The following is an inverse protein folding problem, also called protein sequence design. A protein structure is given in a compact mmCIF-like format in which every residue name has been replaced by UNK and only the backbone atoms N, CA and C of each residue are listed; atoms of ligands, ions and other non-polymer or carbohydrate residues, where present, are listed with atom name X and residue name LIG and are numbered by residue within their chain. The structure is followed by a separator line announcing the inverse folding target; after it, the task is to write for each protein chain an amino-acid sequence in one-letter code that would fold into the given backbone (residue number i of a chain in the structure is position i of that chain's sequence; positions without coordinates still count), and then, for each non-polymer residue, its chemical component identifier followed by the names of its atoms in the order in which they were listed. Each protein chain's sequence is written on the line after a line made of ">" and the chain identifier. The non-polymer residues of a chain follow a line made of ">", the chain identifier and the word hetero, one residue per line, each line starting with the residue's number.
data_IF_814075164233
#
_entry.id   IF_814075164233
#
_cell.length_a   1.000
_cell.length_b   1.000
_cell.length_c   1.000
_cell.angle_alpha   90.00
_cell.angle_beta   90.00
_cell.angle_gamma   90.00
#
_symmetry.space_group_name_H-M   'P 1'
#
loop_
_entity.id
_entity.type
_entity.pdbx_description
1 polymer ?
#
# COMPACT_ATOMS: atom_id res chain seq x y z
N UNK A 1 1.20 -12.91 -3.71
CA UNK A 1 2.25 -12.09 -2.49
C UNK A 1 2.42 -12.60 -1.41
N UNK A 2 3.59 -12.75 -1.06
CA UNK A 2 4.42 -13.57 0.14
C UNK A 2 4.01 -12.17 1.39
N UNK A 3 3.98 -12.45 2.31
CA UNK A 3 3.47 -11.59 3.55
C UNK A 3 3.52 -12.24 4.97
N UNK A 4 4.15 -11.30 5.76
CA UNK A 4 3.89 -11.61 7.62
C UNK A 4 3.52 -10.58 7.98
N UNK A 5 2.60 -11.30 8.84
CA UNK A 5 2.22 -10.14 10.29
C UNK A 5 2.46 -10.20 11.32
N UNK A 6 3.64 -9.35 12.26
CA UNK A 6 4.31 -9.23 12.98
C UNK A 6 3.09 -8.73 14.44
N UNK A 7 3.17 -8.98 15.43
CA UNK A 7 3.05 -8.13 17.30
C UNK A 7 4.06 -8.51 17.94
N UNK A 8 3.94 -6.90 17.93
CA UNK A 8 5.60 -6.63 18.33
C UNK A 8 4.71 -6.01 19.97
N UNK A 9 5.32 -6.07 20.99
CA UNK A 9 4.89 -5.35 22.24
C UNK A 9 5.44 -3.86 22.42
N UNK A 10 6.37 -3.53 21.67
CA UNK A 10 7.22 -1.94 21.77
C UNK A 10 6.80 -0.94 20.46
N UNK A 11 6.60 -2.43 18.97
CA UNK A 11 6.07 -0.96 17.73
C UNK A 11 5.06 -1.70 17.11
N UNK A 12 4.12 -2.28 17.89
CA UNK A 12 2.81 -2.75 17.49
C UNK A 12 2.61 -3.45 16.32
N UNK A 13 1.17 -3.74 15.87
CA UNK A 13 0.96 -4.33 14.76
C UNK A 13 1.51 -4.08 13.85
N UNK A 14 2.13 -4.96 12.72
CA UNK A 14 2.73 -4.54 11.26
C UNK A 14 2.85 -5.58 10.69
N UNK A 15 2.77 -5.28 9.16
CA UNK A 15 3.19 -6.33 8.07
C UNK A 15 4.86 -6.11 7.58
N UNK A 16 5.03 -7.31 7.06
CA UNK A 16 6.37 -7.69 6.10
C UNK A 16 6.03 -8.22 4.97
N UNK A 17 6.53 -7.44 3.81
CA UNK A 17 6.17 -7.77 2.77
C UNK A 17 7.29 -8.52 1.91
N UNK A 18 7.33 -9.26 0.46
CA UNK A 18 8.14 -8.80 -0.30
C UNK A 18 9.04 -7.97 -0.70
N UNK A 19 10.29 -8.08 -1.37
CA UNK A 19 10.67 -6.44 -1.75
C UNK A 19 9.96 -5.92 -3.11
N UNK A 20 9.18 -7.21 -4.09
CA UNK A 20 8.47 -6.99 -5.15
C UNK A 20 7.12 -6.12 -4.98
N UNK A 21 6.42 -6.14 -3.41
CA UNK A 21 5.25 -5.39 -3.23
C UNK A 21 5.60 -4.37 -1.80
N UNK A 22 6.99 -3.83 -1.99
CA UNK A 22 7.72 -3.11 -0.94
C UNK A 22 6.58 -1.93 -0.49
N UNK A 23 6.23 -0.88 -1.14
CA UNK A 23 4.90 -0.20 -1.19
C UNK A 23 3.92 -0.50 -0.86
N UNK A 24 3.29 -1.70 -1.46
CA UNK A 24 2.00 -1.70 -0.26
C UNK A 24 2.31 -2.31 0.87
N UNK A 25 3.46 -2.79 1.43
CA UNK A 25 3.42 -3.04 2.94
C UNK A 25 3.68 -1.90 3.74
N UNK A 26 4.30 -0.84 2.62
CA UNK A 26 4.49 0.92 3.66
C UNK A 26 3.62 1.42 3.44
N UNK A 27 2.53 1.43 2.95
CA UNK A 27 1.08 2.07 2.50
C UNK A 27 0.24 1.47 3.78
N UNK A 28 0.20 -0.11 4.08
CA UNK A 28 -0.67 -0.64 4.92
C UNK A 28 -0.32 -0.21 6.09
N UNK A 29 1.22 -0.10 6.78
CA UNK A 29 1.78 0.04 7.62
C UNK A 29 1.73 1.33 8.34
N UNK A 30 1.98 2.16 7.32
CA UNK A 30 2.02 4.16 7.70
C UNK A 30 0.84 5.15 7.59
N UNK A 31 -0.01 4.64 6.64
CA UNK A 31 -1.29 5.00 6.21
C UNK A 31 -2.46 4.49 6.35
N UNK A 32 -2.54 3.18 6.56
CA UNK A 32 -3.72 2.09 6.97
C UNK A 32 -3.53 1.95 8.73
N UNK A 33 -2.59 1.13 8.84
CA UNK A 33 -2.81 0.40 9.81
C UNK A 33 -3.95 -0.22 10.14
N UNK A 34 -3.94 -0.40 11.57
CA UNK A 34 -5.10 -0.92 12.09
C UNK A 34 -6.42 0.08 11.78
N UNK A 35 -6.40 1.40 11.75
CA UNK A 35 -7.01 2.22 12.75
C UNK A 35 -8.49 2.39 11.11
N UNK A 36 -7.95 2.49 10.27
CA UNK A 36 -8.37 2.75 9.04
C UNK A 36 -8.59 1.61 7.88
N UNK A 37 -8.46 0.34 8.40
CA UNK A 37 -8.61 -0.80 7.44
C UNK A 37 -10.05 -0.87 7.39
N UNK A 38 -11.30 -1.22 8.05
CA UNK A 38 -12.79 -1.01 8.12
C UNK A 38 -12.83 0.24 6.35
N UNK A 39 -12.17 1.01 6.60
CA UNK A 39 -12.51 2.09 5.29
C UNK A 39 -12.00 2.03 4.17
N UNK A 40 -10.90 0.91 3.96
CA UNK A 40 -10.26 -0.09 2.99
C UNK A 40 -10.98 -0.95 2.37
N UNK A 41 -11.71 -1.58 3.23
CA UNK A 41 -12.71 -2.81 3.45
C UNK A 41 -14.15 -2.01 2.53
N UNK A 42 -14.71 -0.86 2.95
CA UNK A 42 -15.54 -0.34 2.59
C UNK A 42 -15.42 0.28 1.07
N UNK A 43 -14.20 0.67 0.62
CA UNK A 43 -13.76 0.81 -0.45
C UNK A 43 -13.96 -0.37 -1.68
N UNK A 44 -13.16 -1.49 -1.11
CA UNK A 44 -13.47 -2.86 -1.93
C UNK A 44 -14.94 -3.21 -2.52
N UNK A 45 -15.64 -3.15 -1.57
CA UNK A 45 -17.44 -3.17 -1.75
C UNK A 45 -17.26 -1.96 -2.70
N UNK A 46 -16.93 -0.90 -2.58
CA UNK A 46 -17.49 -0.30 -3.73
C UNK A 46 -17.05 -0.28 -4.77
N UNK A 47 -16.24 -0.84 -5.01
CA UNK A 47 -15.57 -1.09 -6.41
C UNK A 47 -15.83 -2.64 -6.77
N UNK A 48 -16.39 -3.47 -6.42
CA UNK A 48 -17.76 -4.17 -6.52
C UNK A 48 -18.81 -4.27 -7.48
N UNK A 49 -18.94 -2.73 -7.10
CA UNK A 49 -20.28 -2.41 -7.84
C UNK A 49 -20.28 -1.42 -9.01
N UNK A 50 -18.74 -0.95 -8.93
CA UNK A 50 -18.75 0.44 -10.06
C UNK A 50 -17.89 -0.81 -11.20
N UNK A 51 -18.22 0.61 -12.25
CA UNK A 51 -16.81 0.10 -13.63
C UNK A 51 -15.65 0.79 -13.42
N UNK A 52 -15.69 1.99 -12.66
CA UNK A 52 -14.83 2.83 -12.66
C UNK A 52 -13.64 2.56 -11.93
N UNK A 53 -12.60 2.61 -11.74
CA UNK A 53 -11.32 2.40 -10.91
C UNK A 53 -12.11 3.76 -10.06
N UNK A 54 -11.30 3.59 -8.66
CA UNK A 54 -11.70 4.34 -7.18
C UNK A 54 -10.22 5.10 -7.08
N UNK A 55 -9.81 6.46 -7.10
CA UNK A 55 -8.39 6.53 -6.19
C UNK A 55 -8.40 6.58 -4.84
N UNK A 56 -7.97 6.19 -3.68
CA UNK A 56 -7.73 6.73 -2.78
C UNK A 56 -6.24 7.35 -2.29
N UNK A 57 -6.84 8.52 -2.24
CA UNK A 57 -5.56 9.39 -1.75
C UNK A 57 -4.86 9.25 -0.69
N UNK A 58 -3.33 8.87 -0.38
CA UNK A 58 -2.84 9.11 0.89
C UNK A 58 -2.25 10.17 1.10
N UNK A 59 -0.76 9.61 2.56
CA UNK A 59 -0.29 11.28 2.49
C UNK A 59 1.00 10.94 1.57
N UNK A 60 1.18 10.31 1.34
CA UNK A 60 2.71 9.44 0.57
C UNK A 60 2.59 8.69 -0.56
N UNK A 61 1.26 7.63 -0.48
CA UNK A 61 1.07 6.95 -1.60
C UNK A 61 -0.46 6.25 -1.57
N UNK A 62 -0.84 6.90 -2.95
CA UNK A 62 -2.34 6.56 -3.87
C UNK A 62 -2.31 5.28 -3.65
N UNK A 63 -3.27 5.11 -3.98
CA UNK A 63 -3.98 3.49 -3.72
C UNK A 63 -5.20 3.79 -5.13
N UNK A 64 -4.74 3.22 -6.42
CA UNK A 64 -6.07 2.90 -7.24
C UNK A 64 -6.08 1.85 -7.25
N UNK A 65 -7.60 1.45 -6.96
CA UNK A 65 -8.25 0.57 -7.19
C UNK A 65 -9.46 0.13 -8.29
N UNK A 66 -9.08 -0.82 -8.88
CA UNK A 66 -10.32 -1.67 -9.89
C UNK A 66 -10.59 -3.01 -9.60
N UNK A 67 -11.56 -3.45 -10.45
CA UNK A 67 -11.87 -4.67 -10.67
C UNK A 67 -10.71 -5.80 -11.27
N UNK A 68 -9.58 -5.53 -11.48
CA UNK A 68 -9.22 -6.44 -12.01
C UNK A 68 -7.43 -6.30 -11.13
N UNK A 69 -7.54 -5.34 -10.45
CA UNK A 69 -5.93 -4.94 -9.91
C UNK A 69 -6.32 -4.03 -8.84
N UNK A 70 -5.14 -3.52 -7.97
CA UNK A 70 -4.87 -2.62 -7.27
C UNK A 70 -3.13 -1.98 -7.53
N UNK A 71 -3.19 -0.53 -7.67
CA UNK A 71 -2.09 -0.18 -7.60
C UNK A 71 -1.46 0.40 -6.80
N UNK A 72 -0.36 0.62 -6.67
CA UNK A 72 -0.04 1.78 -5.36
C UNK A 72 0.76 2.61 -6.14
N UNK A 73 1.11 3.75 -5.68
CA UNK A 73 2.03 5.59 -6.48
C UNK A 73 2.26 5.82 -5.63
N UNK A 74 3.32 6.24 -5.04
CA UNK A 74 4.10 7.00 -4.54
C UNK A 74 4.14 8.39 -5.18
N UNK A 75 3.97 9.46 -4.27
CA UNK A 75 3.69 10.90 -4.67
C UNK A 75 5.25 11.14 -4.88
N UNK A 76 6.34 10.86 -4.55
CA UNK A 76 8.08 10.60 -4.85
C UNK A 76 7.97 10.71 -6.08
N UNK A 77 6.93 9.75 -6.83
CA UNK A 77 6.84 9.28 -8.20
C UNK A 77 6.82 10.65 -9.14
N UNK A 78 6.09 11.67 -8.89
CA UNK A 78 5.05 12.97 -9.41
C UNK A 78 6.40 13.61 -8.99
N UNK A 79 6.97 14.32 -7.84
CA UNK A 79 7.90 15.41 -7.98
C UNK A 79 9.12 14.70 -8.72
N UNK A 80 7.81 15.90 -9.74
CA UNK A 80 9.10 16.64 -11.06
C UNK A 80 10.24 16.88 -10.65
N UNK A 81 11.78 16.05 -10.48
CA UNK A 81 12.98 16.40 -11.46
C UNK A 81 13.50 17.99 -11.57
N UNK A 82 13.16 18.76 -10.84
CA UNK A 82 13.51 20.58 -10.99
C UNK A 82 14.51 20.83 -9.73
N UNK A 83 13.93 19.93 -8.63
CA UNK A 83 15.16 20.34 -7.54
C UNK A 83 16.01 19.56 -7.46
N UNK A 84 15.60 18.51 -7.79
CA UNK A 84 17.14 16.82 -7.57
C UNK A 84 18.49 17.16 -8.51
N UNK A 85 18.50 17.90 -9.43
CA UNK A 85 19.47 18.12 -9.93
C UNK A 85 20.87 18.48 -9.70
N UNK A 86 20.58 19.04 -8.20
CA UNK A 86 21.89 19.76 -7.54
C UNK A 86 22.36 18.34 -6.23
N UNK A 87 21.69 17.49 -6.39
CA UNK A 87 22.82 16.26 -5.50
C UNK A 87 22.45 14.52 -6.39
N UNK A 88 22.55 14.83 -7.65
CA UNK A 88 22.89 13.08 -8.01
C UNK A 88 24.11 12.70 -7.39
N UNK A 89 24.18 12.18 -6.03
CA UNK A 89 24.39 11.02 -5.88
C UNK A 89 23.74 9.54 -5.50
N UNK A 90 24.02 8.92 -6.75
CA UNK A 90 23.97 7.66 -6.98
C UNK A 90 23.29 6.50 -5.76
N UNK A 91 23.47 6.84 -4.47
CA UNK A 91 23.37 6.16 -3.44
C UNK A 91 21.63 6.29 -2.55
N UNK A 92 21.05 6.98 -3.41
CA UNK A 92 19.90 7.63 -2.52
C UNK A 92 18.64 7.62 -3.72
N UNK A 93 19.25 6.58 -4.70
CA UNK A 93 17.42 5.99 -5.60
C UNK A 93 16.67 5.45 -4.93
N UNK A 94 15.67 5.48 -4.63
CA UNK A 94 14.43 4.94 -4.50
C UNK A 94 14.54 3.97 -5.34
N UNK A 95 14.36 2.49 -5.33
CA UNK A 95 13.93 1.30 -5.94
C UNK A 95 12.77 1.25 -6.40
N UNK A 96 12.31 1.40 -7.85
CA UNK A 96 11.45 1.09 -8.45
C UNK A 96 10.02 0.51 -7.30
N UNK A 97 10.23 -0.58 -6.72
CA UNK A 97 9.20 -1.04 -6.27
C UNK A 97 8.89 -0.69 -5.02
N UNK A 98 9.67 0.60 -4.56
CA UNK A 98 9.45 1.23 -3.32
C UNK A 98 8.68 2.88 -4.05
N UNK A 99 8.73 2.92 -5.32
CA UNK A 99 8.18 4.00 -5.94
C UNK A 99 6.20 3.34 -6.29
N UNK A 100 6.20 1.95 -6.89
CA UNK A 100 5.30 1.74 -7.27
C UNK A 100 5.03 0.29 -7.35
N UNK A 101 4.08 -0.56 -7.12
CA UNK A 101 3.81 -1.42 -7.37
C UNK A 101 2.38 -1.95 -7.65
N UNK A 102 1.64 -3.10 -8.04
CA UNK A 102 0.04 -3.70 -8.15
C UNK A 102 0.05 -5.03 -7.96
N UNK A 103 -1.13 -5.57 -7.36
CA UNK A 103 -1.13 -6.89 -6.83
C UNK A 103 -2.71 -7.27 -7.85
N UNK A 104 -3.53 -8.66 -7.89
CA UNK A 104 -4.66 -8.38 -8.34
C UNK A 104 -5.36 -8.34 -7.04
N UNK A 105 -7.00 -8.02 -7.60
CA UNK A 105 -7.65 -7.32 -6.94
C UNK A 105 -8.15 -8.35 -5.52
N UNK A 106 -8.66 -9.97 -6.52
CA UNK A 106 -8.24 -11.21 -5.40
C UNK A 106 -7.00 -11.15 -4.25
N UNK A 107 -6.05 -11.10 -4.43
CA UNK A 107 -4.77 -10.96 -3.78
C UNK A 107 -4.88 -9.54 -3.20
N UNK A 108 -5.46 -8.61 -3.10
CA UNK A 108 -5.36 -7.27 -2.48
C UNK A 108 -6.53 -7.54 -1.62
N UNK A 109 -7.77 -8.50 -1.72
CA UNK A 109 -8.55 -8.43 -0.95
C UNK A 109 -8.83 -9.27 0.12
N UNK A 110 -7.48 -10.46 -0.33
CA UNK A 110 -7.17 -11.46 0.81
C UNK A 110 -6.01 -11.12 1.96
N UNK A 111 -5.76 -9.84 1.16
CA UNK A 111 -4.43 -8.93 1.77
C UNK A 111 -5.09 -8.25 3.14
N UNK A 112 -6.07 -7.55 2.88
CA UNK A 112 -6.78 -6.44 3.78
C UNK A 112 -8.03 -7.20 5.00
N UNK A 113 -8.60 -8.15 4.25
CA UNK A 113 -9.29 -9.37 5.09
C UNK A 113 -8.31 -9.84 6.23
N UNK A 114 -7.32 -10.37 5.72
CA UNK A 114 -5.88 -11.32 6.66
C UNK A 114 -5.42 -10.35 7.68
N UNK A 115 -5.55 -8.88 7.08
CA UNK A 115 -5.07 -8.01 8.23
C UNK A 115 -5.88 -7.62 9.13
N UNK A 116 -7.30 -6.86 8.71
CA UNK A 116 -8.58 -6.75 9.43
C UNK A 116 -8.48 -8.09 10.57
N UNK A 117 -8.55 -9.30 9.91
CA UNK A 117 -8.54 -10.42 11.19
C UNK A 117 -7.85 -10.51 12.19
N UNK A 118 -6.20 -10.09 11.54
CA UNK A 118 -4.83 -10.28 12.89
C UNK A 118 -5.06 -8.99 13.11
N UNK A 119 -5.64 -8.13 13.08
CA UNK A 119 -5.52 -6.86 13.78
C UNK A 119 -6.88 -6.80 15.07
N UNK A 120 -7.83 -7.47 14.54
CA UNK A 120 -8.80 -7.50 15.52
C UNK A 120 -9.00 -8.92 16.35
N UNK A 121 -8.00 -9.50 16.06
CA UNK A 121 -7.39 -11.19 17.13
C UNK A 121 -7.08 -10.49 18.47
N UNK A 122 -6.68 -10.78 19.49
CA UNK A 122 -5.92 -10.29 20.57
C UNK A 122 -4.67 -10.99 21.03
#
# INVERSE_FOLDING_TARGET
>A
MEYQFIRDPISGLRIKISSEHAIIGRWLNEEIGKDKVAMVQALIVSVKTSFEPVTLKGQEIDLILSKDEALFEAHALHQDSEDLIAYQDDDLMLEENDLSSGCGFEDFIDLIESWAEFTSNR
#
